data_IF_224600898493
#
_entry.id   IF_224600898493
#
_cell.length_a   1.000
_cell.length_b   1.000
_cell.length_c   1.000
_cell.angle_alpha   90.00
_cell.angle_beta   90.00
_cell.angle_gamma   90.00
#
_symmetry.space_group_name_H-M   'P 1'
#
loop_
_entity.id
_entity.type
_entity.pdbx_description
1 polymer ?
#
# COMPACT_ATOMS: atom_id res chain seq x y z
N UNK A 1 -9.59 18.97 11.25
CA UNK A 1 -8.71 18.68 11.07
C UNK A 1 -8.70 16.97 10.82
N UNK A 2 -7.54 16.33 10.49
CA UNK A 2 -7.54 15.44 9.67
C UNK A 2 -6.96 14.20 10.84
N UNK A 3 -7.69 13.18 11.66
CA UNK A 3 -7.52 12.56 11.89
C UNK A 3 -7.17 11.31 11.69
N UNK A 4 -5.51 10.72 11.94
CA UNK A 4 -5.08 9.60 11.54
C UNK A 4 -5.86 8.26 11.46
N UNK A 5 -5.60 7.35 10.61
CA UNK A 5 -6.03 5.73 11.15
C UNK A 5 -5.98 5.43 12.47
N UNK A 6 -6.37 4.26 12.73
CA UNK A 6 -6.60 4.31 13.96
C UNK A 6 -5.37 2.92 13.95
N UNK A 7 -4.89 2.82 14.85
CA UNK A 7 -4.27 0.97 15.02
C UNK A 7 -4.51 -0.36 14.52
N UNK A 8 -5.35 -0.31 14.38
CA UNK A 8 -6.24 -1.57 13.69
C UNK A 8 -6.22 -1.07 12.20
N UNK A 9 -6.66 0.18 12.09
CA UNK A 9 -6.44 0.19 10.05
C UNK A 9 -5.24 0.06 9.95
N UNK A 10 -4.41 1.11 10.36
CA UNK A 10 -2.97 0.85 9.72
C UNK A 10 -2.52 -0.16 9.92
N UNK A 11 -2.82 -1.55 10.84
CA UNK A 11 -2.38 -2.63 10.78
C UNK A 11 -2.90 -3.62 9.29
N UNK A 12 -4.49 -3.57 9.40
CA UNK A 12 -4.53 -4.12 7.83
C UNK A 12 -4.49 -3.11 6.75
N UNK A 13 -3.93 -1.98 6.66
CA UNK A 13 -3.40 -1.30 5.24
C UNK A 13 -1.91 -2.24 5.46
N UNK A 14 -0.88 -2.33 6.46
CA UNK A 14 0.24 -3.24 6.23
C UNK A 14 -0.05 -4.61 5.92
N UNK A 15 -1.05 -5.14 6.65
CA UNK A 15 -1.27 -6.87 5.97
C UNK A 15 -1.83 -6.71 4.49
N UNK A 16 -2.53 -6.11 4.40
CA UNK A 16 -2.44 -5.86 2.66
C UNK A 16 -1.33 -5.52 1.62
N UNK A 17 -0.59 -4.79 2.07
CA UNK A 17 0.65 -4.26 1.46
C UNK A 17 1.22 -5.61 0.98
N UNK A 18 1.70 -6.45 2.59
CA UNK A 18 2.66 -7.73 2.80
C UNK A 18 1.79 -8.68 1.92
N UNK A 19 0.70 -8.87 1.98
CA UNK A 19 -0.31 -10.09 1.13
C UNK A 19 -0.07 -9.80 -0.13
N UNK A 20 0.13 -8.18 -1.04
CA UNK A 20 0.06 -8.09 -2.10
C UNK A 20 1.27 -8.26 -2.91
N UNK A 21 2.86 -8.09 -1.83
CA UNK A 21 3.99 -8.03 -2.06
C UNK A 21 4.49 -9.66 -2.03
N UNK A 22 3.98 -10.26 -0.96
CA UNK A 22 4.00 -11.64 -1.52
C UNK A 22 3.33 -12.33 -2.56
N UNK A 23 2.05 -12.12 -3.02
CA UNK A 23 1.63 -12.67 -3.98
C UNK A 23 2.46 -12.46 -5.21
N UNK A 24 3.12 -11.44 -5.75
CA UNK A 24 3.71 -11.30 -6.88
C UNK A 24 5.05 -11.35 -6.87
N UNK A 25 5.54 -12.04 -5.82
CA UNK A 25 6.69 -12.31 -5.61
C UNK A 25 7.03 -13.99 -5.54
N UNK A 26 8.24 -14.07 -6.00
CA UNK A 26 8.74 -15.49 -6.13
C UNK A 26 10.05 -15.42 -5.12
N UNK A 27 10.63 -14.28 -4.18
CA UNK A 27 11.35 -14.45 -3.06
C UNK A 27 11.18 -13.57 -1.99
N UNK A 28 11.65 -13.71 -1.02
CA UNK A 28 11.66 -12.36 0.18
C UNK A 28 12.39 -11.16 -0.09
N UNK A 29 13.33 -11.36 -1.16
CA UNK A 29 13.86 -9.98 -1.73
C UNK A 29 13.12 -9.38 -2.44
N UNK A 30 12.65 -10.07 -3.87
CA UNK A 30 11.29 -9.44 -4.13
C UNK A 30 10.10 -9.03 -3.37
N UNK A 31 9.63 -9.26 -2.53
CA UNK A 31 9.09 -9.06 -1.49
C UNK A 31 8.91 -7.94 -0.86
N UNK A 32 10.25 -7.38 -0.57
CA UNK A 32 10.88 -6.19 0.19
C UNK A 32 10.82 -5.22 -0.69
N UNK A 33 11.53 -5.27 -1.63
CA UNK A 33 11.36 -4.24 -2.89
C UNK A 33 10.30 -4.22 -3.46
N UNK A 34 9.02 -4.99 -3.99
CA UNK A 34 7.87 -4.43 -4.33
C UNK A 34 6.66 -4.18 -2.89
N UNK A 35 7.13 -4.63 -1.71
CA UNK A 35 7.19 -3.57 -0.31
C UNK A 35 7.27 -1.63 -0.35
N UNK A 36 8.34 -1.73 -0.51
CA UNK A 36 8.93 -0.35 -0.66
C UNK A 36 8.17 -0.16 -2.27
N UNK A 37 8.09 -0.39 -3.08
CA UNK A 37 7.55 0.07 -3.80
C UNK A 37 6.26 1.01 -3.75
N UNK A 38 5.52 -0.65 -3.00
CA UNK A 38 4.00 0.01 -2.52
C UNK A 38 3.87 1.15 -1.59
N UNK A 39 4.81 1.37 -0.54
CA UNK A 39 5.05 2.11 0.50
C UNK A 39 5.07 3.86 -0.37
N UNK A 40 5.89 3.96 -1.39
CA UNK A 40 6.54 5.09 -2.05
C UNK A 40 4.78 5.35 -3.21
N UNK A 41 4.67 4.27 -3.61
CA UNK A 41 3.24 4.39 -4.50
C UNK A 41 1.95 5.37 -3.22
N UNK A 42 1.96 4.73 -1.95
CA UNK A 42 1.00 5.74 -1.27
C UNK A 42 1.62 7.19 -0.91
N UNK A 43 2.77 7.50 -0.89
CA UNK A 43 3.56 8.47 -0.49
C UNK A 43 3.12 9.70 -1.77
N UNK A 44 3.16 8.98 -2.81
CA UNK A 44 2.94 9.97 -3.87
C UNK A 44 1.79 9.93 -4.10
N UNK A 45 0.50 9.45 -4.22
CA UNK A 45 -0.81 9.09 -4.07
C UNK A 45 -1.62 10.15 -3.05
N UNK A 46 -0.80 10.02 -1.76
CA UNK A 46 -1.78 10.66 -0.80
C UNK A 46 -0.81 11.56 -0.15
N UNK A 47 0.63 11.77 -0.78
CA UNK A 47 1.16 13.18 0.13
C UNK A 47 2.08 12.92 1.72
N UNK A 48 1.89 11.29 2.04
CA UNK A 48 1.79 10.77 3.17
C UNK A 48 2.22 9.55 3.69
N UNK A 49 3.03 8.72 4.31
CA UNK A 49 2.93 7.45 4.87
C UNK A 49 1.74 7.11 4.78
N UNK A 50 1.70 5.96 4.79
CA UNK A 50 0.31 5.29 5.24
C UNK A 50 -0.16 5.31 6.68
N UNK A 51 0.99 5.09 7.29
CA UNK A 51 0.52 5.64 9.23
C UNK A 51 -0.09 6.71 9.39
N UNK A 52 0.32 7.75 8.37
CA UNK A 52 -0.69 9.16 8.74
C UNK A 52 -1.60 9.44 7.27
N UNK A 53 -2.33 8.28 7.00
CA UNK A 53 -3.06 8.38 6.29
C UNK A 53 -4.67 9.26 7.05
N UNK A 54 -4.97 9.82 5.95
CA UNK A 54 -5.94 10.38 6.84
C UNK A 54 -7.64 9.36 6.88
N UNK A 55 -7.91 9.38 8.18
CA UNK A 55 -8.85 7.92 8.64
C UNK A 55 -10.09 8.09 6.98
N UNK A 56 -10.58 9.12 7.00
CA UNK A 56 -11.89 9.69 5.44
C UNK A 56 -10.82 8.70 4.39
N UNK A 57 -9.74 8.47 3.85
CA UNK A 57 -9.49 7.95 3.20
C UNK A 57 -8.52 6.49 3.25
N UNK A 58 -8.86 5.40 4.37
CA UNK A 58 -8.80 4.47 4.50
C UNK A 58 -9.30 3.54 4.07
N UNK A 59 -10.77 3.83 3.30
CA UNK A 59 -11.65 3.06 2.57
C UNK A 59 -11.10 2.68 1.38
N UNK A 60 -10.74 4.15 0.82
CA UNK A 60 -10.12 4.32 -0.64
C UNK A 60 -9.05 3.51 -0.51
N UNK A 61 -8.20 3.57 0.40
CA UNK A 61 -6.82 2.83 0.43
C UNK A 61 -6.97 1.47 0.16
N UNK A 62 -7.67 1.08 1.47
CA UNK A 62 -7.56 -0.41 0.85
C UNK A 62 -8.03 -1.16 -0.22
N UNK A 63 -8.93 -0.56 -0.62
CA UNK A 63 -9.56 -0.73 -2.03
C UNK A 63 -8.77 -0.57 -3.11
N UNK A 64 -7.75 0.11 -3.35
CA UNK A 64 -6.64 0.01 -4.15
C UNK A 64 -5.44 -0.88 -4.31
N UNK A 65 -5.30 -1.11 -2.86
CA UNK A 65 -4.26 -1.97 -2.21
C UNK A 65 -5.10 -3.55 -3.21
N UNK A 66 -6.32 -3.54 -2.71
CA UNK A 66 -6.93 -4.99 -3.44
C UNK A 66 -7.13 -4.63 -5.12
N UNK A 67 -7.29 -3.88 -5.42
CA UNK A 67 -8.02 -4.01 -7.06
C UNK A 67 -6.42 -3.14 -8.10
N UNK A 68 -5.98 -2.28 -7.45
CA UNK A 68 -4.86 -2.09 -8.99
C UNK A 68 -3.54 -1.81 -8.70
N UNK A 69 -2.67 -1.92 -7.42
CA UNK A 69 -1.47 -1.71 -6.89
C UNK A 69 -0.28 -2.49 -8.36
N UNK A 70 -0.84 -3.10 -8.67
CA UNK A 70 0.26 -4.13 -8.92
C UNK A 70 0.19 -4.51 -10.31
N UNK A 71 -0.87 -3.95 -10.81
CA UNK A 71 -1.50 -3.79 -12.70
C UNK A 71 -0.30 -2.69 -12.65
N UNK A 72 -0.53 -1.09 -11.92
CA UNK A 72 0.03 -0.67 -12.28
C UNK A 72 1.05 -0.30 -12.30
N UNK A 73 2.10 -1.18 -11.06
CA UNK A 73 3.59 -1.32 -11.19
C UNK A 73 4.01 -1.98 -12.37
N UNK A 74 2.83 -3.18 -12.98
CA UNK A 74 3.71 -3.98 -14.23
C UNK A 74 3.78 -3.00 -15.50
N UNK A 75 2.42 -2.55 -15.22
CA UNK A 75 2.45 -1.53 -16.47
C UNK A 75 3.42 -0.43 -16.75
N UNK A 76 4.14 0.24 -15.67
CA UNK A 76 5.36 1.48 -15.52
C UNK A 76 6.96 0.68 -15.82
N UNK A 77 6.28 -1.06 -15.84
CA UNK A 77 8.25 -1.95 -15.80
C UNK A 77 8.38 -2.14 -17.89
N UNK A 78 6.99 -1.43 -18.19
CA UNK A 78 7.63 -1.84 -19.71
C UNK A 78 7.35 -0.96 -20.36
#
# INVERSE_FOLDING_TARGET
MNTPITEFQRRVLLALIDAEAARVSGTAREGRAMKHRLFALFRERYGCKYTLLPRKRYREAARMLLDEPLAKLRQSSY
#
